data_IF_329904621266
#
_entry.id   IF_329904621266
#
_cell.length_a   1.000
_cell.length_b   1.000
_cell.length_c   1.000
_cell.angle_alpha   90.00
_cell.angle_beta   90.00
_cell.angle_gamma   90.00
#
_symmetry.space_group_name_H-M   'P 1'
#
loop_
_entity.id
_entity.type
_entity.pdbx_description
1 polymer ?
#
# COMPACT_ATOMS: atom_id res chain seq x y z
N UNK A 1 8.94 -1.35 5.82
CA UNK A 1 7.71 -1.43 5.59
C UNK A 1 7.16 -2.98 5.99
N UNK A 2 6.08 -3.33 5.75
CA UNK A 2 5.19 -4.16 6.69
C UNK A 2 5.32 -5.16 5.24
N UNK A 3 5.71 -6.03 5.39
CA UNK A 3 5.44 -7.93 4.05
C UNK A 3 5.03 -8.69 5.06
N UNK A 4 4.48 -9.62 3.83
CA UNK A 4 3.53 -10.58 4.29
C UNK A 4 4.89 -12.20 3.09
N UNK A 5 4.35 -13.31 3.52
CA UNK A 5 4.81 -14.40 3.21
C UNK A 5 4.08 -14.73 1.89
N UNK A 6 3.78 -14.62 0.48
CA UNK A 6 3.49 -15.12 -0.58
C UNK A 6 4.02 -16.89 -1.26
N UNK A 7 2.82 -17.11 -1.22
CA UNK A 7 3.21 -18.62 -2.13
C UNK A 7 1.98 -18.35 -3.00
N UNK A 8 3.47 -18.95 -4.35
CA UNK A 8 2.07 -18.38 -5.32
C UNK A 8 0.98 -19.95 -5.65
N UNK A 9 -0.49 -19.92 -6.24
CA UNK A 9 -1.63 -20.32 -6.24
C UNK A 9 -1.28 -21.47 -7.26
N UNK A 10 -1.06 -23.07 -7.24
CA UNK A 10 -1.03 -24.11 -8.11
C UNK A 10 -2.43 -24.29 -8.32
N UNK A 11 -3.55 -23.47 -8.19
CA UNK A 11 -4.57 -23.69 -8.84
C UNK A 11 -4.83 -23.87 -10.64
N UNK A 12 -4.95 -24.98 -10.87
CA UNK A 12 -5.36 -25.16 -12.44
C UNK A 12 -6.54 -24.83 -12.51
N UNK A 13 -7.01 -23.58 -13.39
CA UNK A 13 -7.95 -23.37 -14.01
C UNK A 13 -8.22 -23.30 -15.53
N UNK A 14 -9.56 -23.70 -15.86
CA UNK A 14 -9.30 -23.39 -17.54
C UNK A 14 -9.43 -22.02 -17.93
N UNK A 15 -8.80 -21.79 -18.65
CA UNK A 15 -8.67 -20.56 -19.28
C UNK A 15 -9.97 -20.31 -20.24
N UNK A 16 -10.21 -18.96 -19.75
CA UNK A 16 -11.52 -18.66 -20.73
C UNK A 16 -11.27 -17.72 -21.91
N UNK A 17 -11.87 -17.45 -23.11
CA UNK A 17 -12.04 -15.78 -24.04
C UNK A 17 -11.81 -15.21 -23.20
N UNK A 18 -11.33 -13.97 -23.79
CA UNK A 18 -11.58 -12.93 -23.43
C UNK A 18 -12.87 -11.66 -24.09
N UNK A 19 -13.81 -11.83 -22.97
CA UNK A 19 -14.82 -11.45 -23.40
C UNK A 19 -15.67 -9.64 -23.33
N UNK A 20 -15.42 -8.88 -23.49
CA UNK A 20 -15.68 -7.73 -23.62
C UNK A 20 -17.56 -6.99 -22.96
N UNK A 21 -17.77 -7.49 -21.72
CA UNK A 21 -18.70 -6.47 -20.91
C UNK A 21 -19.11 -5.55 -21.07
N UNK A 22 -20.48 -5.12 -21.30
CA UNK A 22 -20.69 -3.63 -21.01
C UNK A 22 -21.28 -3.71 -19.50
N UNK A 23 -20.48 -2.65 -18.71
CA UNK A 23 -20.87 -2.25 -17.41
C UNK A 23 -21.61 -0.76 -17.52
N UNK A 24 -22.79 -0.18 -17.42
CA UNK A 24 -23.18 0.92 -17.70
C UNK A 24 -23.32 1.30 -15.81
N UNK A 25 -22.50 2.61 -16.05
CA UNK A 25 -23.15 3.28 -14.28
C UNK A 25 -22.25 2.18 -13.25
N UNK A 26 -21.58 1.51 -13.24
CA UNK A 26 -20.40 0.55 -12.55
C UNK A 26 -18.59 0.89 -12.79
N UNK A 27 -18.20 1.44 -11.46
CA UNK A 27 -16.98 2.03 -11.42
C UNK A 27 -16.07 1.45 -10.19
N UNK A 28 -16.81 0.92 -9.29
CA UNK A 28 -15.83 0.67 -8.07
C UNK A 28 -15.58 -0.64 -8.68
N UNK A 29 -14.72 -1.38 -8.03
CA UNK A 29 -14.63 -2.86 -8.27
C UNK A 29 -16.07 -3.43 -7.15
N UNK A 30 -16.35 -3.52 -6.63
CA UNK A 30 -17.46 -4.00 -5.23
C UNK A 30 -18.88 -4.15 -6.32
N UNK A 31 -18.73 -2.85 -6.90
CA UNK A 31 -20.24 -2.49 -8.27
C UNK A 31 -19.34 -3.78 -9.10
N UNK A 32 -18.68 -3.27 -9.75
CA UNK A 32 -18.02 -4.05 -10.67
C UNK A 32 -18.02 -5.93 -10.20
N UNK A 33 -17.60 -6.45 -9.76
CA UNK A 33 -18.09 -7.59 -8.46
C UNK A 33 -19.42 -8.18 -8.59
N UNK A 34 -20.07 -6.94 -8.11
CA UNK A 34 -21.35 -7.97 -7.87
C UNK A 34 -22.33 -7.39 -8.70
N UNK A 35 -22.14 -6.98 -10.14
CA UNK A 35 -22.52 -6.44 -11.26
C UNK A 35 -22.67 -7.86 -12.30
N UNK A 36 -21.38 -8.51 -12.48
CA UNK A 36 -20.81 -9.60 -12.65
C UNK A 36 -20.92 -10.80 -11.83
N UNK A 37 -21.15 -10.99 -11.14
CA UNK A 37 -21.54 -11.97 -10.10
C UNK A 37 -20.01 -12.56 -9.62
N UNK A 38 -18.99 -12.04 -9.55
CA UNK A 38 -17.74 -12.88 -9.54
C UNK A 38 -17.37 -12.26 -8.01
N UNK A 39 -16.14 -12.70 -7.16
CA UNK A 39 -15.81 -12.51 -6.35
C UNK A 39 -14.85 -11.27 -6.54
N UNK A 40 -14.67 -9.80 -5.79
CA UNK A 40 -13.65 -9.15 -5.60
C UNK A 40 -12.10 -9.70 -5.91
N UNK A 41 -11.73 -10.66 -5.57
CA UNK A 41 -10.55 -11.90 -5.73
C UNK A 41 -10.00 -11.79 -6.98
N UNK A 42 -11.46 -12.22 -7.90
CA UNK A 42 -11.55 -12.33 -9.57
C UNK A 42 -11.22 -11.33 -10.57
N UNK A 43 -10.88 -9.65 -9.62
CA UNK A 43 -11.08 -8.83 -10.55
C UNK A 43 -9.72 -8.13 -10.17
N UNK A 44 -8.94 -7.22 -10.88
CA UNK A 44 -7.50 -6.62 -11.15
C UNK A 44 -8.18 -5.05 -11.00
N UNK A 45 -7.30 -4.43 -9.99
CA UNK A 45 -7.31 -2.79 -10.23
C UNK A 45 -6.62 -2.31 -10.93
N UNK A 46 -6.44 -1.21 -11.39
CA UNK A 46 -5.91 -0.61 -12.42
C UNK A 46 -5.26 0.47 -12.30
N UNK A 47 -3.97 1.02 -11.53
CA UNK A 47 -4.11 1.93 -11.19
C UNK A 47 -2.90 3.16 -11.66
N UNK A 48 -3.06 4.11 -12.08
CA UNK A 48 -1.94 5.18 -13.25
C UNK A 48 -1.22 6.14 -11.81
N UNK A 49 -0.01 5.94 -12.17
CA UNK A 49 0.96 6.97 -11.57
C UNK A 49 1.70 7.66 -12.53
N UNK A 50 2.23 8.58 -12.00
CA UNK A 50 3.04 9.59 -12.78
C UNK A 50 4.80 9.49 -11.68
N UNK A 51 5.92 8.74 -12.11
CA UNK A 51 7.28 8.58 -11.59
C UNK A 51 8.40 8.97 -11.96
N UNK A 52 8.43 10.22 -11.71
CA UNK A 52 9.72 10.78 -12.68
C UNK A 52 9.36 11.47 -14.06
N UNK A 53 8.16 11.96 -14.16
CA UNK A 53 8.18 12.11 -15.59
C UNK A 53 7.38 11.14 -16.11
N UNK A 54 7.53 9.99 -16.07
CA UNK A 54 6.65 8.96 -16.83
C UNK A 54 5.94 8.31 -16.42
N UNK A 55 4.56 7.99 -17.35
CA UNK A 55 3.74 7.03 -16.97
C UNK A 55 3.76 5.35 -16.29
N UNK A 56 3.32 5.27 -14.95
CA UNK A 56 3.23 4.05 -14.75
C UNK A 56 2.09 3.18 -14.38
N UNK A 57 1.94 2.34 -14.44
CA UNK A 57 0.61 1.34 -14.62
C UNK A 57 0.79 0.26 -12.87
N UNK A 58 0.08 0.21 -11.95
CA UNK A 58 0.25 -0.55 -10.55
C UNK A 58 -1.05 -1.12 -10.45
N UNK A 59 -1.11 -2.78 -10.54
CA UNK A 59 -2.10 -3.99 -10.55
C UNK A 59 -2.31 -4.35 -9.50
N UNK A 60 -3.29 -4.38 -8.91
CA UNK A 60 -3.44 -5.18 -7.55
C UNK A 60 -4.90 -5.76 -7.66
N UNK A 61 -4.82 -7.05 -7.16
CA UNK A 61 -6.25 -8.13 -7.19
C UNK A 61 -7.28 -6.57 -6.05
N UNK A 62 -8.15 -6.81 -6.66
CA UNK A 62 -9.79 -6.00 -6.17
C UNK A 62 -9.64 -5.33 -5.06
N UNK A 63 -9.52 -6.18 -3.90
CA UNK A 63 -9.63 -6.26 -2.86
C UNK A 63 -8.64 -5.58 -2.05
N UNK A 64 -7.20 -5.52 -2.35
CA UNK A 64 -5.97 -5.48 -2.06
C UNK A 64 -5.77 -3.82 -2.03
N UNK A 65 -4.96 -3.35 -1.18
CA UNK A 65 -4.56 -1.43 -1.03
C UNK A 65 -3.35 -1.41 -2.10
N UNK A 66 -3.15 -0.74 -2.40
CA UNK A 66 -1.57 -0.07 -3.30
C UNK A 66 -1.14 0.36 -1.98
N UNK A 67 0.12 -0.04 -1.61
CA UNK A 67 1.25 1.09 -0.89
C UNK A 67 2.22 1.79 -1.52
N UNK A 68 1.87 2.67 -1.82
CA UNK A 68 2.81 3.82 -2.76
C UNK A 68 4.02 4.17 -1.98
N UNK A 69 4.63 4.07 -1.05
CA UNK A 69 6.05 3.67 -0.98
C UNK A 69 6.45 2.92 -0.95
N UNK A 70 6.08 1.62 -1.09
CA UNK A 70 6.68 0.46 -1.56
C UNK A 70 6.53 0.43 -3.46
N UNK A 71 5.82 0.79 -3.92
CA UNK A 71 5.85 1.06 -5.40
C UNK A 71 6.92 2.09 -5.79
N UNK A 72 6.90 3.45 -4.86
CA UNK A 72 7.89 4.42 -4.97
C UNK A 72 9.22 4.01 -5.21
N UNK A 73 9.56 3.28 -3.64
CA UNK A 73 11.11 2.42 -3.93
C UNK A 73 11.12 1.46 -4.73
N UNK A 74 10.23 0.52 -5.28
CA UNK A 74 10.76 0.01 -6.05
C UNK A 74 11.04 0.00 -7.76
N UNK A 75 10.45 1.49 -7.62
CA UNK A 75 10.85 2.06 -8.80
C UNK A 75 12.09 3.33 -8.81
N UNK A 76 12.29 3.34 -7.26
CA UNK A 76 13.56 4.49 -7.60
C UNK A 76 13.48 6.06 -7.79
N UNK A 77 11.78 6.00 -7.61
CA UNK A 77 11.62 7.21 -7.95
C UNK A 77 11.72 8.69 -7.06
N UNK A 78 12.08 9.64 -7.25
CA UNK A 78 12.31 11.24 -6.64
C UNK A 78 11.07 11.51 -6.59
N UNK A 79 9.98 11.30 -7.70
CA UNK A 79 8.82 12.49 -7.93
C UNK A 79 7.50 11.02 -7.77
N UNK A 80 6.41 10.90 -7.33
CA UNK A 80 5.52 10.33 -7.35
C UNK A 80 4.34 10.09 -7.00
N UNK A 81 3.35 10.67 -7.85
CA UNK A 81 2.27 11.01 -7.66
C UNK A 81 1.11 10.48 -8.36
N UNK A 82 -0.36 10.23 -8.15
CA UNK A 82 -1.45 9.26 -8.93
C UNK A 82 -1.36 10.38 -10.29
N UNK A 83 -1.66 9.84 -11.16
CA UNK A 83 -1.41 10.36 -12.43
C UNK A 83 -3.43 11.04 -12.44
N UNK A 84 -3.09 12.21 -13.29
CA UNK A 84 -4.44 13.02 -13.49
C UNK A 84 -4.98 12.61 -14.52
N UNK A 85 -6.16 12.80 -14.99
CA UNK A 85 -7.23 11.93 -15.97
C UNK A 85 -6.80 12.70 -17.32
N UNK A 86 -5.87 13.83 -17.45
CA UNK A 86 -5.46 14.29 -18.69
C UNK A 86 -4.52 13.74 -19.08
N UNK A 87 -3.44 13.38 -17.95
CA UNK A 87 -1.94 11.93 -18.51
C UNK A 87 -2.57 11.21 -18.57
N UNK A 88 -3.78 10.22 -18.34
CA UNK A 88 -4.01 8.70 -18.39
C UNK A 88 -4.86 8.95 -20.22
N UNK A 89 -5.67 10.28 -20.23
CA UNK A 89 -6.49 10.61 -21.42
C UNK A 89 -5.35 10.64 -22.68
N UNK A 90 -4.10 10.96 -22.66
CA UNK A 90 -3.35 11.08 -23.85
C UNK A 90 -2.64 9.45 -23.72
N UNK A 91 -2.96 8.46 -23.18
CA UNK A 91 -2.65 7.38 -23.12
C UNK A 91 -3.61 5.68 -23.56
N UNK A 92 -4.76 6.17 -22.55
CA UNK A 92 -6.12 5.26 -22.96
C UNK A 92 -6.93 6.39 -22.83
N UNK A 93 -8.12 6.19 -23.87
CA UNK A 93 -9.17 6.98 -24.14
C UNK A 93 -10.32 6.59 -22.70
N UNK A 94 -10.26 6.73 -21.86
CA UNK A 94 -10.97 6.20 -20.98
C UNK A 94 -11.12 6.70 -20.01
N UNK A 95 -12.26 6.97 -18.67
CA UNK A 95 -12.05 7.15 -17.69
C UNK A 95 -11.44 6.39 -16.67
N UNK A 96 -11.35 6.82 -15.19
CA UNK A 96 -11.57 6.41 -14.06
C UNK A 96 -12.32 5.30 -14.00
N UNK A 97 -12.17 4.12 -13.24
CA UNK A 97 -13.25 3.01 -13.21
C UNK A 97 -13.49 2.25 -14.52
N UNK A 98 -12.78 2.20 -15.83
CA UNK A 98 -13.01 1.43 -16.96
C UNK A 98 -11.83 0.71 -17.09
N UNK A 99 -10.11 1.60 -16.48
CA UNK A 99 -8.92 1.70 -17.21
C UNK A 99 -8.63 0.42 -16.43
N UNK A 100 -7.88 -0.46 -17.72
CA UNK A 100 -7.44 -2.23 -17.56
C UNK A 100 -5.82 -1.97 -18.25
N UNK A 101 -5.27 -3.50 -17.67
CA UNK A 101 -3.72 -3.61 -18.28
C UNK A 101 -3.78 -4.16 -19.76
N UNK A 102 -5.14 -4.37 -20.61
CA UNK A 102 -4.77 -5.32 -21.99
C UNK A 102 -4.36 -4.13 -22.90
N UNK A 103 -3.65 -4.34 -23.66
CA UNK A 103 -3.31 -3.60 -24.65
C UNK A 103 -3.10 -2.14 -24.56
N UNK A 104 -2.19 -2.25 -23.59
CA UNK A 104 -1.55 -0.84 -23.41
C UNK A 104 -0.56 -0.35 -23.88
N UNK A 105 0.04 0.89 -24.59
CA UNK A 105 1.49 1.27 -24.90
C UNK A 105 2.57 0.08 -24.60
N UNK A 106 2.88 -0.25 -25.58
CA UNK A 106 4.45 -1.09 -25.00
C UNK A 106 5.78 -0.33 -23.73
N UNK A 107 5.39 0.84 -24.13
CA UNK A 107 6.40 1.89 -23.76
C UNK A 107 6.04 2.12 -21.73
N UNK A 108 5.03 1.79 -21.85
CA UNK A 108 4.11 1.47 -20.51
C UNK A 108 4.97 0.54 -19.83
N UNK A 109 5.37 1.39 -18.37
CA UNK A 109 5.95 -0.24 -17.29
C UNK A 109 4.64 -0.64 -16.19
N UNK A 110 4.46 -1.53 -16.51
CA UNK A 110 3.21 -2.12 -15.64
C UNK A 110 3.68 -3.00 -14.44
N UNK A 111 3.25 -2.33 -13.39
CA UNK A 111 4.49 -3.27 -12.22
C UNK A 111 2.72 -3.82 -11.57
N UNK A 112 2.68 -5.17 -11.50
CA UNK A 112 1.62 -5.95 -10.59
C UNK A 112 2.18 -6.28 -9.37
N UNK A 113 1.27 -6.31 -8.41
CA UNK A 113 1.29 -7.22 -6.93
C UNK A 113 1.69 -8.44 -7.35
N UNK A 114 2.42 -9.14 -6.78
CA UNK A 114 2.74 -10.63 -6.89
C UNK A 114 1.08 -11.49 -6.83
N UNK A 115 0.44 -11.01 -6.13
CA UNK A 115 -0.92 -11.76 -5.83
C UNK A 115 -1.46 -11.89 -7.40
N UNK A 116 -1.58 -10.97 -8.27
CA UNK A 116 -1.99 -10.78 -9.52
C UNK A 116 -1.20 -11.83 -10.71
N UNK A 117 -0.19 -12.58 -10.22
CA UNK A 117 0.06 -13.58 -11.43
C UNK A 117 -0.80 -14.94 -10.92
N UNK A 118 -1.53 -14.85 -9.82
CA UNK A 118 -2.49 -16.53 -9.46
C UNK A 118 -3.84 -16.32 -9.89
N UNK A 119 -4.37 -14.82 -10.30
CA UNK A 119 -5.54 -14.34 -10.94
C UNK A 119 -5.82 -15.51 -12.24
N UNK A 120 -7.05 -15.88 -12.06
CA UNK A 120 -7.81 -16.45 -13.47
C UNK A 120 -8.58 -15.97 -13.91
N UNK A 121 -8.95 -16.01 -14.88
CA UNK A 121 -10.07 -15.18 -15.79
C UNK A 121 -10.66 -14.18 -15.04
N UNK A 122 -9.04 -12.73 -14.67
CA UNK A 122 -9.70 -12.01 -14.40
C UNK A 122 -11.15 -10.98 -14.80
N UNK A 123 -11.50 -9.86 -13.83
CA UNK A 123 -12.07 -9.04 -14.40
C UNK A 123 -11.35 -7.67 -14.50
N UNK A 124 -11.51 -6.85 -15.36
CA UNK A 124 -10.22 -5.77 -15.52
C UNK A 124 -11.47 -5.00 -16.42
N UNK A 125 -10.74 -3.33 -16.40
CA UNK A 125 -11.21 -2.23 -17.16
C UNK A 125 -10.89 -2.65 -18.64
N UNK A 126 -11.74 -2.08 -19.65
CA UNK A 126 -11.95 -2.28 -20.95
C UNK A 126 -11.19 -1.20 -21.63
N UNK A 127 -10.30 0.05 -21.18
CA UNK A 127 -10.23 1.15 -21.31
C UNK A 127 -10.92 1.57 -22.32
N UNK A 128 -12.19 1.14 -22.10
CA UNK A 128 -13.60 1.74 -22.87
C UNK A 128 -14.17 2.82 -21.70
N UNK A 129 -15.27 4.03 -21.65
CA UNK A 129 -16.05 4.11 -20.75
C UNK A 129 -17.37 3.26 -20.74
N UNK A 130 -17.76 2.62 -19.25
CA UNK A 130 -18.71 1.50 -19.54
C UNK A 130 -18.66 0.45 -19.94
N UNK A 131 -17.20 -0.20 -19.77
CA UNK A 131 -17.09 -1.52 -20.52
C UNK A 131 -16.03 -2.55 -19.12
N UNK A 132 -15.82 -3.87 -19.14
CA UNK A 132 -14.99 -4.82 -18.53
C UNK A 132 -14.46 -5.40 -19.53
N UNK A 133 -13.54 -6.56 -19.53
CA UNK A 133 -12.98 -7.54 -20.06
C UNK A 133 -13.28 -8.08 -19.08
N UNK A 134 -13.97 -9.50 -19.11
CA UNK A 134 -13.74 -10.71 -18.61
C UNK A 134 -12.65 -11.97 -19.16
N UNK A 135 -12.30 -12.98 -18.45
CA UNK A 135 -11.47 -14.27 -18.85
C UNK A 135 -10.08 -13.59 -19.19
N UNK A 136 -9.86 -12.50 -18.34
CA UNK A 136 -8.57 -11.91 -18.66
C UNK A 136 -7.72 -12.63 -17.90
N UNK A 137 -6.55 -13.19 -18.53
CA UNK A 137 -5.14 -13.90 -17.50
C UNK A 137 -3.68 -13.59 -17.42
N UNK A 138 -3.28 -13.33 -16.86
CA UNK A 138 -2.23 -12.67 -16.64
C UNK A 138 -1.15 -13.49 -17.45
N UNK A 139 -0.20 -12.80 -18.28
CA UNK A 139 1.20 -13.46 -18.91
C UNK A 139 0.44 -13.90 -20.69
N UNK A 140 -0.57 -14.21 -20.57
CA UNK A 140 -1.56 -14.43 -21.99
C UNK A 140 -2.26 -12.63 -22.42
N UNK A 141 -2.59 -12.13 -22.15
CA UNK A 141 -3.47 -10.98 -21.81
C UNK A 141 -2.48 -9.57 -22.03
N UNK A 142 -1.56 -9.69 -21.07
CA UNK A 142 -1.21 -9.04 -20.53
C UNK A 142 0.66 -9.13 -19.91
N UNK A 143 0.99 -8.21 -19.71
CA UNK A 143 2.86 -8.56 -19.31
C UNK A 143 3.24 -7.62 -18.16
N UNK A 144 3.54 -8.17 -16.82
CA UNK A 144 3.78 -7.19 -15.83
C UNK A 144 4.81 -7.98 -15.20
N UNK A 145 5.81 -6.47 -14.57
CA UNK A 145 6.65 -7.04 -13.35
C UNK A 145 5.97 -7.20 -11.93
N UNK A 146 6.06 -8.42 -11.39
CA UNK A 146 5.56 -8.83 -10.14
C UNK A 146 6.32 -8.62 -8.85
N UNK A 147 6.03 -7.90 -8.20
CA UNK A 147 6.81 -7.20 -7.27
C UNK A 147 5.65 -7.67 -5.54
N UNK A 148 6.15 -6.89 -4.52
CA UNK A 148 5.71 -6.23 -3.10
C UNK A 148 5.04 -5.26 -3.48
N UNK A 149 4.13 -4.65 -3.46
CA UNK A 149 3.76 -3.19 -3.61
C UNK A 149 2.55 -3.30 -2.57
N UNK A 150 1.19 -4.13 -2.30
CA UNK A 150 0.34 -3.76 -1.75
C UNK A 150 0.63 -3.60 -0.04
N UNK A 151 -0.28 -3.27 0.39
CA UNK A 151 -0.62 -3.05 2.30
C UNK A 151 -0.57 -4.59 2.83
N UNK A 152 0.17 -4.83 3.68
CA UNK A 152 -0.77 -5.70 4.25
C UNK A 152 -2.10 -6.06 4.91
N UNK A 153 -2.59 -7.04 5.93
CA UNK A 153 -3.60 -7.12 6.18
C UNK A 153 -3.45 -7.97 7.61
N UNK A 154 -3.95 -7.77 8.29
CA UNK A 154 -4.24 -8.63 9.68
C UNK A 154 -4.58 -9.76 9.60
N UNK A 155 -4.19 -10.31 10.27
CA UNK A 155 -4.46 -12.07 10.34
C UNK A 155 -3.25 -12.77 8.67
N UNK A 156 -3.25 -11.74 8.05
CA UNK A 156 -1.39 -12.81 7.03
C UNK A 156 -0.32 -13.30 7.58
N UNK A 157 -0.05 -13.93 6.82
CA UNK A 157 1.11 -14.74 7.45
C UNK A 157 2.33 -14.00 7.51
N UNK A 158 3.27 -13.86 8.10
CA UNK A 158 4.43 -13.06 9.07
C UNK A 158 5.47 -13.86 7.87
N UNK A 159 6.50 -12.67 7.37
CA UNK A 159 7.49 -12.64 6.42
C UNK A 159 8.27 -14.50 6.27
N UNK A 160 8.18 -14.70 7.72
CA UNK A 160 9.07 -15.98 7.96
C UNK A 160 8.36 -17.32 8.13
N UNK A 161 6.87 -17.05 7.96
CA UNK A 161 6.15 -18.49 7.83
C UNK A 161 5.72 -18.57 9.07
N UNK A 162 6.14 -17.99 10.37
CA UNK A 162 6.16 -18.31 12.15
C UNK A 162 5.10 -18.38 12.68
N UNK A 163 4.54 -16.87 12.21
CA UNK A 163 3.41 -16.10 13.08
C UNK A 163 2.00 -15.58 12.08
N UNK A 164 1.31 -15.02 12.61
CA UNK A 164 0.45 -13.70 11.89
C UNK A 164 0.34 -12.59 11.67
N UNK A 165 0.22 -11.28 10.78
CA UNK A 165 0.80 -10.34 11.18
C UNK A 165 -0.69 -9.53 12.19
N UNK A 166 -0.60 -8.78 13.14
CA UNK A 166 -1.31 -8.36 13.91
C UNK A 166 -1.27 -6.43 13.81
N UNK A 167 -2.36 -5.77 13.90
CA UNK A 167 -1.86 -4.39 13.77
C UNK A 167 -2.32 -3.89 15.42
N UNK A 168 -1.58 -3.33 15.67
CA UNK A 168 -1.98 -2.24 16.99
C UNK A 168 -1.57 -0.67 16.38
N UNK A 169 -2.21 0.28 17.24
CA UNK A 169 -2.01 1.66 17.13
C UNK A 169 -1.69 2.03 18.57
N UNK A 170 -0.62 2.78 18.00
CA UNK A 170 0.68 3.11 19.44
C UNK A 170 0.88 4.81 19.59
N UNK A 171 1.25 5.22 20.43
CA UNK A 171 2.07 6.49 20.99
C UNK A 171 3.60 6.45 20.06
N UNK A 172 4.04 6.75 19.42
CA UNK A 172 5.46 7.21 19.72
C UNK A 172 6.14 8.13 20.50
N UNK A 173 6.82 7.67 21.38
CA UNK A 173 7.19 8.62 22.31
C UNK A 173 8.60 8.79 22.47
N UNK A 174 9.17 7.67 21.14
CA UNK A 174 10.82 7.95 20.94
C UNK A 174 11.08 7.46 20.02
N UNK A 175 11.97 7.71 19.39
CA UNK A 175 12.89 7.51 17.89
C UNK A 175 14.22 6.91 17.98
N UNK A 176 14.45 6.07 17.36
CA UNK A 176 16.06 5.44 16.72
C UNK A 176 16.21 5.87 14.99
N UNK A 177 17.03 6.82 15.21
CA UNK A 177 17.40 7.68 13.50
C UNK A 177 18.83 6.68 12.90
N UNK A 178 18.82 5.65 12.38
CA UNK A 178 19.98 5.32 11.82
C UNK A 178 20.37 6.49 10.41
N UNK A 179 21.12 7.12 11.16
CA UNK A 179 21.30 8.01 9.41
C UNK A 179 22.53 7.62 8.42
N UNK A 180 23.05 6.63 9.23
CA UNK A 180 24.75 6.75 8.15
C UNK A 180 25.54 7.85 7.96
N UNK A 181 25.21 7.95 6.83
CA UNK A 181 26.42 8.82 6.66
C UNK A 181 25.87 10.04 5.33
N UNK A 182 25.03 10.08 5.59
CA UNK A 182 23.70 11.25 4.80
C UNK A 182 24.07 12.47 5.09
N UNK A 183 24.35 12.69 5.87
CA UNK A 183 25.04 14.25 6.73
C UNK A 183 26.11 14.62 6.73
N UNK A 184 26.81 13.03 7.35
CA UNK A 184 28.56 13.52 7.56
C UNK A 184 29.20 13.94 5.89
N UNK A 185 28.88 12.78 5.17
CA UNK A 185 29.16 13.24 3.81
C UNK A 185 28.93 14.62 2.92
N UNK A 186 27.48 14.92 3.31
CA UNK A 186 27.31 16.39 2.72
C UNK A 186 27.91 17.57 3.40
N UNK A 187 28.25 17.36 4.32
CA UNK A 187 28.98 17.96 5.60
C UNK A 187 30.80 18.13 5.66
N UNK A 188 31.17 17.11 5.41
CA UNK A 188 32.60 16.58 4.99
C UNK A 188 33.20 16.77 6.37
N UNK A 189 32.25 16.34 7.23
CA UNK A 189 32.55 15.51 8.60
C UNK A 189 33.18 14.17 8.72
N UNK A 190 34.85 14.16 7.98
CA UNK A 190 35.25 12.93 8.25
C UNK A 190 36.27 12.74 9.27
N UNK A 191 36.21 10.97 9.53
CA UNK A 191 37.40 10.99 10.21
C UNK A 191 38.11 9.77 9.57
N UNK A 192 39.71 9.47 10.02
CA UNK A 192 40.47 8.68 9.27
C UNK A 192 40.24 7.52 10.20
N UNK A 193 40.12 5.92 9.27
CA UNK A 193 39.66 4.98 9.23
C UNK A 193 41.33 4.26 9.39
N UNK A 194 41.49 2.76 10.22
CA UNK A 194 42.64 2.29 10.54
C UNK A 194 43.44 2.21 9.27
N UNK A 195 43.58 2.43 8.10
CA UNK A 195 44.53 2.61 7.10
C UNK A 195 44.63 4.16 7.02
N UNK A 196 44.58 5.55 7.25
CA UNK A 196 44.71 6.23 7.44
C UNK A 196 43.87 6.75 6.01
N UNK A 197 42.39 6.39 5.73
CA UNK A 197 41.63 7.19 5.00
C UNK A 197 41.17 7.96 5.45
N UNK A 198 40.31 8.95 4.48
CA UNK A 198 39.80 9.66 4.98
C UNK A 198 38.14 9.09 4.97
N UNK A 199 37.23 8.73 5.95
CA UNK A 199 35.45 8.50 5.49
C UNK A 199 34.88 9.33 6.37
N UNK A 200 33.42 9.42 5.31
CA UNK A 200 32.32 9.80 6.99
C UNK A 200 31.84 9.23 7.58
N UNK A 201 31.75 10.04 8.91
CA UNK A 201 31.35 9.60 10.24
C UNK A 201 29.55 8.95 9.94
N UNK A 202 30.08 7.33 10.44
CA UNK A 202 28.97 6.93 10.88
C UNK A 202 27.81 7.54 12.02
N UNK A 203 26.43 8.14 11.41
CA UNK A 203 25.52 9.20 12.42
C UNK A 203 24.32 8.12 12.87
N UNK A 204 23.36 8.30 14.24
CA UNK A 204 22.91 7.63 14.62
C UNK A 204 21.67 9.53 15.38
N UNK A 205 20.69 8.82 15.43
CA UNK A 205 20.33 10.01 16.02
C UNK A 205 19.14 9.37 17.09
N UNK A 206 19.24 9.65 18.36
CA UNK A 206 18.50 9.24 19.36
C UNK A 206 17.17 10.27 20.14
N UNK A 207 16.31 10.01 19.93
CA UNK A 207 14.67 11.15 20.66
C UNK A 207 14.04 10.73 21.11
N UNK A 208 13.79 11.36 22.48
CA UNK A 208 12.32 10.91 23.46
C UNK A 208 11.72 12.36 23.54
N UNK A 209 9.91 12.33 22.91
CA UNK A 209 9.04 13.24 23.06
C UNK A 209 8.48 13.65 24.87
N UNK A 210 9.38 14.19 25.68
CA UNK A 210 8.94 14.41 26.89
C UNK A 210 7.60 14.99 27.12
N UNK A 211 7.03 15.68 26.18
CA UNK A 211 6.09 15.99 26.62
C UNK A 211 5.21 15.07 25.88
N UNK A 212 5.34 14.34 25.38
CA UNK A 212 4.72 13.45 24.33
C UNK A 212 4.38 12.40 24.87
N UNK A 213 5.35 12.22 26.33
CA UNK A 213 5.43 10.88 26.74
C UNK A 213 4.60 11.17 28.13
N UNK A 214 4.23 12.17 28.98
CA UNK A 214 3.39 12.57 29.46
C UNK A 214 2.08 12.45 29.26
N UNK A 215 1.81 12.89 28.08
CA UNK A 215 0.33 13.15 27.61
C UNK A 215 -0.17 11.31 27.91
N UNK A 216 0.83 10.52 27.15
CA UNK A 216 0.77 8.96 26.80
C UNK A 216 0.23 8.15 27.63
N UNK A 217 1.27 8.80 28.92
CA UNK A 217 1.07 8.16 30.29
C UNK A 217 -0.12 8.11 31.00
N UNK A 218 -0.98 9.83 30.76
CA UNK A 218 -1.78 10.08 30.98
C UNK A 218 -3.37 9.92 30.12
N UNK A 219 -2.92 9.36 28.79
CA UNK A 219 -4.03 8.68 28.37
C UNK A 219 -4.13 6.69 28.65
N UNK A 220 -3.26 6.38 28.88
CA UNK A 220 -3.15 4.65 28.95
C UNK A 220 -3.82 4.95 30.92
N UNK A 221 -3.42 5.69 31.40
CA UNK A 221 -3.79 5.87 33.07
C UNK A 221 -5.00 6.70 33.39
N UNK A 222 -5.63 6.88 32.29
CA UNK A 222 -6.75 7.48 32.43
C UNK A 222 -8.26 7.02 32.68
N UNK A 223 -9.08 7.41 33.94
CA UNK A 223 -10.02 6.54 34.31
C UNK A 223 -11.01 7.32 34.87
N UNK A 224 -12.52 6.90 34.58
CA UNK A 224 -13.31 7.53 34.09
C UNK A 224 -14.22 7.44 36.24
N UNK A 225 -13.99 8.35 36.83
CA UNK A 225 -14.20 8.42 38.27
C UNK A 225 -15.91 8.65 38.18
N UNK A 226 -16.98 8.07 38.33
CA UNK A 226 -18.10 8.01 39.21
C UNK A 226 -18.43 8.70 40.28
N UNK A 227 -18.86 9.60 40.83
CA UNK A 227 -19.43 9.98 42.05
C UNK A 227 -20.68 10.58 41.88
N UNK A 228 -21.44 9.88 43.19
CA UNK A 228 -22.87 9.90 43.26
C UNK A 228 -22.85 10.80 44.55
N UNK A 229 -23.40 12.14 44.21
CA UNK A 229 -23.82 13.19 44.87
C UNK A 229 -24.67 12.82 45.96
N UNK A 230 -24.64 13.65 46.95
CA UNK A 230 -25.58 13.68 48.06
C UNK A 230 -27.15 13.71 47.74
N UNK A 231 -27.41 14.51 46.76
CA UNK A 231 -28.54 14.63 45.96
C UNK A 231 -29.12 13.36 45.11
N UNK A 232 -27.87 12.17 44.90
CA UNK A 232 -28.44 11.37 44.42
C UNK A 232 -27.85 11.46 43.03
N UNK A 233 -27.44 12.50 42.29
CA UNK A 233 -27.05 12.60 40.81
C UNK A 233 -25.39 11.79 40.27
N UNK A 234 -25.18 11.58 39.51
CA UNK A 234 -24.17 10.90 39.14
C UNK A 234 -22.93 11.83 38.46
N UNK A 235 -21.73 12.52 39.00
CA UNK A 235 -20.80 13.51 38.44
C UNK A 235 -19.63 12.69 37.97
N UNK A 236 -19.62 12.92 36.52
CA UNK A 236 -18.30 11.96 36.16
C UNK A 236 -16.97 12.97 35.78
N UNK A 237 -15.91 12.40 36.22
CA UNK A 237 -15.11 13.25 36.18
C UNK A 237 -13.54 12.04 35.48
N UNK A 238 -12.55 13.12 34.80
CA UNK A 238 -11.44 12.26 34.36
C UNK A 238 -10.18 12.43 35.54
N UNK A 239 -9.73 11.63 35.34
CA UNK A 239 -8.82 11.18 36.53
C UNK A 239 -7.72 10.39 36.09
N UNK A 240 -6.43 10.50 36.20
CA UNK A 240 -4.89 9.68 35.38
C UNK A 240 -4.49 9.53 37.35
N UNK A 241 -4.39 8.18 37.57
CA UNK A 241 -2.97 7.17 38.38
C UNK A 241 -1.70 7.50 37.69
N UNK A 242 -0.80 8.01 37.95
CA UNK A 242 0.52 7.86 37.77
C UNK A 242 0.69 6.57 38.62
N UNK A 243 1.50 5.48 37.47
CA UNK A 243 2.48 4.24 38.36
C UNK A 243 3.32 5.01 39.55
N UNK A 244 3.15 4.13 40.41
CA UNK A 244 4.08 4.27 41.17
C UNK A 244 5.91 4.42 41.08
#
# INVERSE_FOLDING_TARGET
MATNEYKPSNRVVAEEEVTRVATPDVKSIDEVAAFLNVPEEQTIKTLFYMADGELVVALLVGNDQLNEVKLKNHLGADFFDVASEEEVANVVQAGFGSLGPVALPENIKIIADRKVQDVRNAVVGANEDGYHLTGVNPGRDFTAEYVDIREVREGEISPDGQGVLNFARGIEIGHIFKLGTRYSASMGADVLDENGRAVPIIMGCYGIGVSRLLSAVMEQHARLFVNKTPKGEYRYAWGVNFPK
#
